data_IF_007455933330
#
_entry.id   IF_007455933330
#
_cell.length_a   1.000
_cell.length_b   1.000
_cell.length_c   1.000
_cell.angle_alpha   90.00
_cell.angle_beta   90.00
_cell.angle_gamma   90.00
#
_symmetry.space_group_name_H-M   'P 1'
#
loop_
_entity.id
_entity.type
_entity.pdbx_description
1 polymer ?
#
# COMPACT_ATOMS: atom_id res chain seq x y z
N UNK A 1 17.75 12.43 -20.79
CA UNK A 1 16.61 13.74 -19.80
C UNK A 1 16.69 13.19 -19.01
N UNK A 2 16.88 13.50 -17.63
CA UNK A 2 16.09 12.36 -16.61
C UNK A 2 14.50 12.67 -16.27
N UNK A 3 14.36 11.50 -16.18
CA UNK A 3 12.95 11.40 -15.73
C UNK A 3 12.26 12.23 -14.05
N UNK A 4 11.41 12.82 -14.70
CA UNK A 4 10.34 13.57 -13.64
C UNK A 4 9.76 12.41 -12.42
N UNK A 5 10.13 12.08 -11.56
CA UNK A 5 9.55 11.74 -10.76
C UNK A 5 7.97 12.43 -10.22
N UNK A 6 6.80 11.85 -11.03
CA UNK A 6 5.56 12.31 -10.91
C UNK A 6 4.78 12.01 -9.62
N UNK A 7 4.65 13.25 -9.03
CA UNK A 7 4.46 14.20 -7.76
C UNK A 7 2.79 13.79 -8.16
N UNK A 8 2.32 12.76 -7.19
CA UNK A 8 0.63 12.65 -7.24
C UNK A 8 -0.15 13.99 -7.15
N UNK A 9 -1.26 14.69 -6.89
CA UNK A 9 -1.92 15.65 -6.84
C UNK A 9 -2.21 16.06 -5.34
N UNK A 10 -1.83 16.61 -4.68
CA UNK A 10 -1.84 16.62 -2.83
C UNK A 10 -2.87 16.27 -3.06
N UNK A 11 -4.43 16.57 -3.64
CA UNK A 11 -5.74 16.19 -3.19
C UNK A 11 -6.18 14.31 -2.66
N UNK A 12 -5.38 13.39 -4.19
CA UNK A 12 -6.24 12.11 -3.68
C UNK A 12 -5.67 11.67 -2.70
N UNK A 13 -3.86 12.12 -2.44
CA UNK A 13 -3.05 11.81 -1.51
C UNK A 13 -3.91 11.69 0.27
N UNK A 14 -4.34 13.44 0.00
CA UNK A 14 -5.04 13.52 1.03
C UNK A 14 -6.78 12.88 1.65
N UNK A 15 -7.59 12.85 0.36
CA UNK A 15 -8.31 11.94 0.31
C UNK A 15 -8.17 10.72 0.49
N UNK A 16 -7.03 9.94 0.35
CA UNK A 16 -6.86 8.21 0.62
C UNK A 16 -6.64 8.26 2.43
N UNK A 17 -5.90 9.07 2.67
CA UNK A 17 -5.42 9.39 3.92
C UNK A 17 -6.61 9.53 4.80
N UNK A 18 -7.30 10.63 4.80
CA UNK A 18 -8.89 10.94 5.28
C UNK A 18 -10.00 9.44 5.08
N UNK A 19 -10.29 8.79 4.14
CA UNK A 19 -10.77 8.19 3.95
C UNK A 19 -10.41 6.27 4.58
N UNK A 20 -9.17 6.07 4.67
CA UNK A 20 -8.48 5.60 5.16
C UNK A 20 -7.73 5.64 7.29
N UNK A 21 -8.52 6.73 7.84
CA UNK A 21 -7.40 6.88 8.95
C UNK A 21 -8.41 6.32 9.86
N UNK A 22 -9.45 5.63 9.62
CA UNK A 22 -10.54 4.89 10.55
C UNK A 22 -9.75 3.77 10.96
N UNK A 23 -8.82 3.05 10.06
CA UNK A 23 -8.05 1.72 10.18
C UNK A 23 -6.90 2.17 10.89
N UNK A 24 -6.58 3.18 11.65
CA UNK A 24 -5.77 3.35 12.70
C UNK A 24 -5.18 2.05 13.71
N UNK A 25 -5.83 0.92 13.52
CA UNK A 25 -5.37 -0.14 14.61
C UNK A 25 -5.79 -1.46 13.75
N UNK A 26 -5.31 -2.76 13.96
CA UNK A 26 -5.54 -4.06 13.11
C UNK A 26 -6.90 -4.49 13.56
N UNK A 27 -7.52 -3.81 15.03
CA UNK A 27 -9.09 -4.41 15.10
C UNK A 27 -9.88 -3.48 14.40
N UNK A 28 -9.30 -2.25 13.86
CA UNK A 28 -10.48 -1.92 13.19
C UNK A 28 -10.53 -2.25 11.51
N UNK A 29 -9.06 -2.50 10.83
CA UNK A 29 -8.91 -3.34 9.93
C UNK A 29 -9.87 -4.80 9.49
N UNK A 30 -9.89 -5.41 10.61
CA UNK A 30 -10.79 -6.80 11.29
C UNK A 30 -12.08 -6.33 10.92
N UNK A 31 -12.61 -5.34 11.28
CA UNK A 31 -13.73 -5.11 11.63
C UNK A 31 -14.23 -4.13 9.73
N UNK A 32 -13.42 -4.27 9.20
CA UNK A 32 -13.55 -3.65 7.89
C UNK A 32 -13.50 -4.70 6.78
N UNK A 33 -13.36 -5.78 7.39
CA UNK A 33 -13.12 -7.34 6.37
C UNK A 33 -11.97 -7.30 5.90
N UNK A 34 -10.83 -6.19 6.61
CA UNK A 34 -9.24 -6.18 6.29
C UNK A 34 -8.96 -8.12 6.99
N UNK A 35 -7.90 -8.80 6.22
CA UNK A 35 -7.45 -9.73 7.23
C UNK A 35 -6.05 -10.08 6.96
N UNK A 36 -4.70 -10.10 7.67
CA UNK A 36 -3.65 -10.28 7.92
C UNK A 36 -3.38 -11.82 6.94
N UNK A 37 -2.51 -11.15 5.60
CA UNK A 37 -2.79 -12.00 4.33
C UNK A 37 -1.33 -12.57 3.91
N UNK A 38 -0.36 -11.58 4.75
CA UNK A 38 1.20 -11.48 4.50
C UNK A 38 2.19 -11.00 5.83
N UNK A 39 2.51 -11.85 6.35
CA UNK A 39 3.70 -10.97 7.50
C UNK A 39 4.03 -9.53 7.64
N UNK A 40 4.99 -9.35 8.03
CA UNK A 40 5.98 -8.06 7.87
C UNK A 40 7.13 -8.48 6.34
N UNK A 41 6.98 -7.98 5.78
CA UNK A 41 7.79 -7.91 4.37
C UNK A 41 9.30 -7.22 4.80
N UNK A 42 10.12 -7.84 4.75
CA UNK A 42 11.51 -7.18 4.89
C UNK A 42 12.41 -7.27 3.86
N UNK A 43 13.34 -6.29 3.17
CA UNK A 43 14.46 -6.65 2.28
C UNK A 43 15.69 -6.13 3.37
N UNK A 44 16.97 -6.33 2.97
CA UNK A 44 18.10 -6.40 3.81
C UNK A 44 18.80 -5.15 3.43
N UNK A 45 18.35 -4.89 2.39
CA UNK A 45 18.89 -2.94 2.53
C UNK A 45 18.12 -2.20 1.81
N UNK A 46 16.69 -2.36 1.95
CA UNK A 46 15.68 -1.82 1.34
C UNK A 46 14.58 -1.16 2.43
N UNK A 47 14.74 -2.03 3.94
CA UNK A 47 14.15 -1.74 4.68
C UNK A 47 12.62 -2.40 4.48
N UNK A 48 11.82 -2.06 5.17
CA UNK A 48 10.50 -2.92 5.16
C UNK A 48 9.07 -2.28 4.88
N UNK A 49 8.28 -2.96 4.09
CA UNK A 49 7.04 -3.26 3.50
C UNK A 49 6.02 -3.35 4.00
N UNK A 50 6.40 -3.92 5.50
CA UNK A 50 5.08 -4.19 6.58
C UNK A 50 4.34 -5.74 6.25
N UNK A 51 3.57 -5.32 7.30
CA UNK A 51 2.32 -6.73 7.45
C UNK A 51 1.28 -6.28 6.15
N UNK A 52 0.67 -7.13 5.49
CA UNK A 52 -0.68 -6.84 4.82
C UNK A 52 -1.44 -7.56 5.42
N UNK A 53 -2.47 -6.49 5.36
CA UNK A 53 -3.77 -6.78 5.48
C UNK A 53 -5.04 -6.64 4.48
N UNK A 54 -5.33 -7.72 4.21
CA UNK A 54 -6.02 -7.69 2.38
C UNK A 54 -7.84 -7.89 2.64
N UNK A 55 -8.23 -7.15 2.11
CA UNK A 55 -10.05 -7.09 2.05
C UNK A 55 -10.23 -8.28 0.65
N UNK A 56 -10.32 -9.27 0.55
CA UNK A 56 -10.19 -10.53 -0.56
C UNK A 56 -11.73 -10.29 -1.50
N UNK A 57 -12.62 -8.97 -1.09
CA UNK A 57 -13.70 -8.91 -1.27
C UNK A 57 -13.51 -8.12 -2.55
N UNK A 58 -12.25 -6.93 -2.44
CA UNK A 58 -11.82 -5.85 -3.12
C UNK A 58 -11.03 -6.44 -4.42
N UNK A 59 -10.36 -7.35 -4.20
CA UNK A 59 -9.28 -7.83 -5.00
C UNK A 59 -9.91 -8.62 -6.14
N UNK A 60 -10.20 -7.27 -7.14
CA UNK A 60 -10.93 -7.27 -8.41
C UNK A 60 -10.30 -6.21 -9.69
N UNK A 61 -10.87 -6.54 -10.38
CA UNK A 61 -10.34 -5.47 -11.88
C UNK A 61 -9.94 -3.92 -11.53
N UNK A 62 -10.63 -3.50 -10.64
CA UNK A 62 -11.34 -2.10 -10.85
C UNK A 62 -10.32 -1.40 -9.92
N UNK A 63 -9.99 -0.54 -10.19
CA UNK A 63 -9.06 0.36 -9.56
C UNK A 63 -10.14 1.57 -8.88
N UNK A 64 -10.63 1.65 -7.34
CA UNK A 64 -11.03 2.76 -6.78
C UNK A 64 -9.90 2.89 -5.60
N UNK A 65 -9.27 4.85 -5.92
CA UNK A 65 -8.33 4.93 -5.20
C UNK A 65 -8.97 5.01 -3.39
N UNK A 66 -10.37 5.45 -3.30
CA UNK A 66 -10.92 5.25 -1.96
C UNK A 66 -10.70 4.13 -1.15
N UNK A 67 -11.17 3.02 -1.68
CA UNK A 67 -11.25 1.99 -1.52
C UNK A 67 -9.84 0.81 -1.84
N UNK A 68 -8.61 1.06 -0.99
CA UNK A 68 -7.87 0.47 -1.18
C UNK A 68 -7.87 -1.52 -1.17
N UNK A 69 -7.69 -2.21 -1.44
CA UNK A 69 -7.47 -3.54 -1.42
C UNK A 69 -6.71 -3.98 -0.46
N UNK A 70 -5.68 -3.82 0.07
CA UNK A 70 -4.51 -3.60 1.15
C UNK A 70 -4.10 -2.98 2.20
N UNK A 71 -4.66 -2.96 3.88
CA UNK A 71 -3.73 -1.99 4.75
C UNK A 71 -2.33 -2.54 5.17
N UNK A 72 -1.38 -1.38 4.79
CA UNK A 72 -0.39 -1.88 5.53
C UNK A 72 0.15 -1.29 6.58
N UNK A 73 0.37 -2.32 8.04
CA UNK A 73 0.87 -1.75 8.94
C UNK A 73 2.43 -2.00 8.74
N UNK A 74 2.94 -1.10 9.71
CA UNK A 74 4.85 -0.90 10.28
C UNK A 74 4.49 -1.15 11.78
N UNK A 75 5.64 -2.00 12.26
CA UNK A 75 5.89 -1.38 13.55
C UNK A 75 6.65 -0.17 14.01
N UNK A 76 5.92 0.40 14.94
CA UNK A 76 6.69 1.96 15.42
C UNK A 76 8.00 1.69 16.29
N UNK A 77 8.61 2.49 16.81
CA UNK A 77 9.60 2.16 17.98
C UNK A 77 9.29 1.68 19.01
N UNK A 78 8.23 1.69 19.81
CA UNK A 78 7.55 0.44 20.83
C UNK A 78 7.80 -1.20 20.04
N UNK A 79 7.88 -1.32 18.54
CA UNK A 79 7.14 -2.44 17.80
C UNK A 79 5.86 -2.74 17.38
N UNK A 80 4.91 -1.79 18.15
CA UNK A 80 3.93 -2.02 17.73
C UNK A 80 3.16 -1.60 16.27
N UNK A 81 2.26 -2.74 16.02
CA UNK A 81 1.67 -2.19 14.46
C UNK A 81 0.96 -1.05 14.68
N UNK A 82 1.38 -0.05 13.41
CA UNK A 82 0.50 0.93 13.10
C UNK A 82 0.08 1.10 11.69
N UNK A 83 -1.08 1.42 11.40
CA UNK A 83 -1.28 1.70 9.98
C UNK A 83 0.16 2.64 9.18
N UNK A 84 0.47 2.73 8.17
CA UNK A 84 1.63 3.22 7.72
C UNK A 84 1.45 3.54 6.10
N UNK A 85 0.98 2.78 5.59
CA UNK A 85 0.36 2.60 3.98
C UNK A 85 -0.78 2.17 3.33
N UNK A 86 -1.79 2.17 2.59
CA UNK A 86 -1.99 1.75 1.56
C UNK A 86 -1.42 0.48 0.26
N UNK A 87 -2.19 -0.17 0.31
CA UNK A 87 -1.49 -0.73 -1.17
C UNK A 87 -2.80 -1.31 -2.15
N UNK A 88 -2.71 -0.79 -3.16
CA UNK A 88 -3.91 -1.59 -4.69
C UNK A 88 -3.52 -2.32 -5.45
N UNK A 89 -4.30 -3.62 -5.31
CA UNK A 89 -4.15 -4.79 -6.23
C UNK A 89 -4.93 -5.13 -6.80
N UNK A 90 -5.27 -4.68 -8.05
CA UNK A 90 -5.88 -4.56 -9.07
C UNK A 90 -5.71 -5.99 -9.98
N UNK A 91 -6.48 -6.87 -10.09
CA UNK A 91 -6.36 -7.99 -10.70
C UNK A 91 -6.37 -7.55 -12.79
N UNK A 92 -5.21 -7.99 -12.96
CA UNK A 92 -4.89 -7.77 -14.27
C UNK A 92 -5.56 -8.82 -15.20
N UNK A 93 -6.85 -8.11 -16.03
CA UNK A 93 -7.74 -8.69 -17.18
C UNK A 93 -7.71 -8.85 -18.48
N UNK A 94 -5.99 -8.28 -18.44
CA UNK A 94 -5.68 -7.30 -20.18
C UNK A 94 -6.18 -6.57 -20.24
N UNK A 95 -6.24 -5.33 -19.25
CA UNK A 95 -6.70 -3.82 -19.01
C UNK A 95 -5.42 -2.72 -18.92
N UNK A 96 -5.50 -1.92 -19.62
CA UNK A 96 -4.26 -0.94 -19.39
C UNK A 96 -3.85 -0.96 -18.02
N UNK A 97 -2.74 -0.70 -17.66
CA UNK A 97 -2.13 -0.18 -16.29
C UNK A 97 -3.12 1.08 -15.38
N UNK A 98 -3.76 0.71 -14.64
CA UNK A 98 -3.96 1.92 -13.39
C UNK A 98 -2.68 3.28 -13.16
N UNK A 99 -3.27 4.34 -13.17
CA UNK A 99 -2.50 5.72 -12.62
C UNK A 99 -3.11 6.13 -11.28
N UNK A 100 -2.19 6.35 -10.31
CA UNK A 100 -2.32 7.34 -8.82
C UNK A 100 -1.95 8.51 -9.80
N UNK A 101 -2.94 8.84 -9.81
CA UNK A 101 -2.49 10.90 -10.12
C UNK A 101 -1.07 10.64 -10.98
N UNK A 102 -1.41 9.71 -12.29
CA UNK A 102 -0.19 9.90 -12.92
C UNK A 102 1.25 9.39 -12.48
N UNK A 103 1.24 8.51 -11.14
CA UNK A 103 2.08 7.28 -10.79
C UNK A 103 1.51 6.06 -11.63
N UNK A 104 2.17 5.49 -12.16
CA UNK A 104 1.88 4.33 -12.71
C UNK A 104 2.10 3.14 -12.13
N UNK A 105 1.44 2.02 -12.06
CA UNK A 105 1.47 1.47 -11.07
C UNK A 105 2.42 0.07 -11.66
N UNK A 106 3.01 -0.42 -10.85
CA UNK A 106 4.11 -1.57 -10.92
C UNK A 106 3.29 -3.29 -11.39
N UNK A 107 4.16 -4.18 -11.78
CA UNK A 107 3.56 -5.35 -12.42
C UNK A 107 3.69 -6.16 -11.25
N UNK A 108 2.60 -7.02 -10.80
CA UNK A 108 2.48 -7.64 -9.74
C UNK A 108 3.27 -7.77 -8.37
N UNK A 109 3.22 -8.90 -7.55
CA UNK A 109 3.41 -8.09 -5.80
C UNK A 109 3.33 -9.30 -5.16
N UNK A 110 2.82 -9.14 -3.79
CA UNK A 110 2.70 -9.84 -2.88
C UNK A 110 1.69 -9.35 -2.07
N UNK A 111 0.60 -9.79 -1.35
CA UNK A 111 0.35 -11.43 -1.01
C UNK A 111 -0.48 -12.01 -2.57
N UNK A 112 -0.71 -11.37 -3.56
CA UNK A 112 -1.52 -12.39 -4.43
C UNK A 112 -0.90 -13.01 -5.62
N UNK A 113 -0.92 -14.39 -5.71
CA UNK A 113 -0.17 -15.28 -6.68
C UNK A 113 -1.05 -15.40 -8.42
N UNK A 114 -1.70 -14.23 -8.59
CA UNK A 114 -2.01 -14.05 -10.03
C UNK A 114 -1.47 -12.43 -10.69
N UNK A 115 -1.88 -12.96 -11.90
CA UNK A 115 -1.58 -11.08 -12.38
C UNK A 115 -2.38 -10.23 -12.24
N UNK A 116 -1.58 -8.96 -12.02
CA UNK A 116 -2.06 -7.98 -11.40
C UNK A 116 -1.27 -6.84 -11.55
N UNK A 117 -1.74 -5.40 -11.49
CA UNK A 117 -1.11 -4.30 -11.03
C UNK A 117 -1.17 -3.86 -9.48
N UNK A 118 -0.13 -3.36 -9.07
CA UNK A 118 -0.04 -3.16 -7.88
C UNK A 118 0.59 -1.48 -7.75
N UNK A 119 0.50 -1.21 -6.49
CA UNK A 119 0.85 0.18 -6.06
C UNK A 119 1.08 0.09 -4.52
N UNK A 120 1.79 0.47 -3.67
CA UNK A 120 2.05 0.61 -2.24
C UNK A 120 2.37 2.46 -2.10
N UNK A 121 1.67 2.69 -1.49
CA UNK A 121 0.90 4.37 -1.03
C UNK A 121 1.31 4.43 0.41
N UNK A 122 2.51 4.89 0.62
CA UNK A 122 3.17 5.43 2.12
C UNK A 122 2.24 6.83 2.36
N UNK A 123 0.78 6.67 2.93
CA UNK A 123 0.03 8.31 2.72
C UNK A 123 -0.03 8.03 4.40
N UNK A 124 0.04 7.36 5.25
CA UNK A 124 0.36 7.58 6.97
C UNK A 124 1.72 7.77 7.47
N UNK A 125 2.28 7.49 6.97
CA UNK A 125 4.20 7.22 7.33
C UNK A 125 4.76 7.98 6.59
N UNK A 126 5.73 8.85 6.42
CA UNK A 126 6.95 9.29 5.49
C UNK A 126 7.61 7.96 5.03
N UNK A 127 8.41 8.39 3.83
CA UNK A 127 9.31 7.75 3.34
C UNK A 127 10.15 7.94 2.26
N UNK A 128 11.33 8.45 3.35
CA UNK A 128 12.40 8.98 2.44
C UNK A 128 12.70 8.38 1.25
N UNK A 129 12.28 6.91 0.82
CA UNK A 129 12.71 6.11 -0.66
C UNK A 129 11.57 6.84 -2.00
N UNK A 130 10.67 7.14 -1.26
CA UNK A 130 9.70 8.27 -2.16
C UNK A 130 7.84 7.38 -1.47
N UNK A 131 7.00 8.06 -1.44
CA UNK A 131 5.62 7.85 -1.42
C UNK A 131 4.89 6.30 -1.90
N UNK A 132 5.90 6.09 -2.75
CA UNK A 132 4.94 5.16 -4.28
C UNK A 132 5.86 3.89 -4.21
N UNK A 133 7.03 3.96 -2.98
CA UNK A 133 8.22 2.83 -3.11
C UNK A 133 7.45 2.18 -2.45
N UNK A 134 8.08 0.34 -2.77
CA UNK A 134 7.57 -0.30 -1.94
C UNK A 134 7.98 -0.89 -0.94
N UNK A 135 9.13 -0.19 -0.36
CA UNK A 135 10.14 -0.58 0.96
C UNK A 135 10.14 1.02 1.35
N UNK A 136 9.92 0.76 2.68
CA UNK A 136 10.74 2.07 3.54
C UNK A 136 12.08 1.62 3.83
N UNK A 137 13.14 2.69 4.32
CA UNK A 137 14.19 2.20 4.65
C UNK A 137 14.18 2.74 6.65
N UNK A 138 12.96 3.09 6.95
CA UNK A 138 12.73 3.40 8.44
C UNK A 138 12.11 2.48 8.56
N UNK A 139 11.56 1.62 8.16
CA UNK A 139 10.72 0.54 8.99
C UNK A 139 11.85 -1.17 8.57
N UNK A 140 11.40 -1.43 10.24
CA UNK A 140 11.94 -2.70 10.45
C UNK A 140 11.12 -3.91 10.82
N UNK A 141 11.23 -4.48 10.79
CA UNK A 141 9.89 -5.88 10.86
C UNK A 141 10.95 -6.77 11.88
N UNK A 142 11.90 -6.19 12.83
CA UNK A 142 12.22 -7.05 13.75
C UNK A 142 11.18 -7.65 14.89
#
# INVERSE_FOLDING_TARGET
>A
MPASAAVASPGLLKEVHAATARFHSTTQATKGGYVLSSPCIAHPTLGGMGFHWVDNNKVDPVFDPLEPEALVYAPDASGAPKLAAVEYIVINVGQPAPTFDGQPFDVGGTPVPVPHWSLHVWVHRDNPAGTFTPFNPDVSCQ
#
